data_IF_561415829960
#
_entry.id   IF_561415829960
#
_cell.length_a   1.000
_cell.length_b   1.000
_cell.length_c   1.000
_cell.angle_alpha   90.00
_cell.angle_beta   90.00
_cell.angle_gamma   90.00
#
_symmetry.space_group_name_H-M   'P 1'
#
loop_
_entity.id
_entity.type
_entity.pdbx_description
1 polymer ?
#
# COMPACT_ATOMS: atom_id res chain seq x y z
N UNK A 1 -7.26 26.88 -48.31
CA UNK A 1 -8.26 26.24 -47.76
C UNK A 1 -8.13 24.67 -47.06
N UNK A 2 -7.54 24.81 -45.64
CA UNK A 2 -7.76 23.10 -45.16
C UNK A 2 -8.91 22.89 -44.39
N UNK A 3 -9.82 21.98 -45.29
CA UNK A 3 -10.89 21.29 -45.26
C UNK A 3 -11.33 20.99 -44.03
N UNK A 4 -12.40 22.57 -43.47
CA UNK A 4 -12.65 22.14 -42.15
C UNK A 4 -13.21 20.57 -41.32
N UNK A 5 -13.68 19.58 -42.00
CA UNK A 5 -13.77 18.26 -41.58
C UNK A 5 -11.96 17.67 -41.30
N UNK A 6 -11.14 17.74 -42.38
CA UNK A 6 -10.16 17.34 -41.74
C UNK A 6 -9.39 17.88 -40.32
N UNK A 7 -9.90 18.83 -39.88
CA UNK A 7 -9.15 19.48 -38.73
C UNK A 7 -10.41 18.78 -37.30
N UNK A 8 -11.42 18.50 -38.01
CA UNK A 8 -12.66 17.63 -37.03
C UNK A 8 -11.85 16.46 -36.60
N UNK A 9 -11.97 15.87 -37.93
CA UNK A 9 -11.37 14.73 -37.83
C UNK A 9 -10.04 14.29 -36.88
N UNK A 10 -8.72 15.21 -37.41
CA UNK A 10 -8.06 14.85 -36.20
C UNK A 10 -8.05 15.85 -35.23
N UNK A 11 -8.96 16.46 -34.73
CA UNK A 11 -9.42 16.98 -33.17
C UNK A 11 -9.92 15.60 -32.41
N UNK A 12 -11.03 15.26 -33.04
CA UNK A 12 -11.77 13.52 -32.77
C UNK A 12 -10.96 12.32 -31.85
N UNK A 13 -9.91 12.05 -33.30
CA UNK A 13 -8.46 11.16 -33.24
C UNK A 13 -7.81 11.53 -32.15
N UNK A 14 -7.35 12.79 -32.04
CA UNK A 14 -6.67 13.26 -30.84
C UNK A 14 -7.16 13.20 -29.18
N UNK A 15 -8.29 13.29 -29.45
CA UNK A 15 -9.06 13.72 -28.13
C UNK A 15 -9.78 11.44 -27.71
N UNK A 16 -10.06 10.67 -28.83
CA UNK A 16 -10.31 9.49 -28.75
C UNK A 16 -8.83 8.69 -28.33
N UNK A 17 -7.91 9.29 -28.79
CA UNK A 17 -6.62 8.85 -28.28
C UNK A 17 -5.83 8.72 -27.51
N UNK A 18 -6.23 10.32 -26.55
CA UNK A 18 -5.60 10.24 -25.40
C UNK A 18 -6.38 10.09 -24.24
N UNK A 19 -7.92 9.98 -24.53
CA UNK A 19 -8.86 9.67 -23.33
C UNK A 19 -9.55 8.57 -23.18
N UNK A 20 -9.07 7.51 -24.63
CA UNK A 20 -9.63 5.80 -24.49
C UNK A 20 -8.93 5.50 -24.72
N UNK A 21 -7.57 5.32 -25.65
CA UNK A 21 -7.02 4.70 -26.25
C UNK A 21 -5.47 4.52 -25.19
N UNK A 22 -5.21 5.86 -24.97
CA UNK A 22 -4.02 5.93 -23.79
C UNK A 22 -4.68 5.06 -22.33
N UNK A 23 -5.51 5.67 -21.69
CA UNK A 23 -6.06 5.10 -20.52
C UNK A 23 -5.97 3.71 -20.60
N UNK A 24 -6.69 2.75 -22.18
CA UNK A 24 -7.03 1.55 -22.35
C UNK A 24 -5.35 0.47 -22.13
N UNK A 25 -4.17 1.57 -22.85
CA UNK A 25 -3.60 1.32 -23.21
C UNK A 25 -2.61 1.39 -21.54
N UNK A 26 -2.62 2.16 -21.04
CA UNK A 26 -1.88 1.85 -19.96
C UNK A 26 -2.77 0.44 -18.56
N UNK A 27 -4.03 0.41 -19.09
CA UNK A 27 -4.54 -0.86 -18.38
C UNK A 27 -4.33 -2.03 -18.55
N UNK A 28 -3.77 -2.04 -20.50
CA UNK A 28 -3.17 -3.33 -20.93
C UNK A 28 -1.69 -3.62 -20.71
N UNK A 29 -0.81 -2.45 -20.35
CA UNK A 29 0.17 -2.18 -20.05
C UNK A 29 0.31 -2.27 -18.45
N UNK A 30 -0.75 -1.96 -17.72
CA UNK A 30 -0.96 -2.43 -16.58
C UNK A 30 -0.84 -3.74 -16.00
N UNK A 31 -2.19 -4.72 -16.75
CA UNK A 31 -2.17 -5.99 -17.49
C UNK A 31 -1.62 -6.75 -17.86
N UNK A 32 -0.49 -6.04 -18.52
CA UNK A 32 0.75 -6.48 -19.07
C UNK A 32 2.05 -6.34 -18.10
N UNK A 33 2.00 -5.92 -16.99
CA UNK A 33 2.99 -5.52 -16.61
C UNK A 33 2.57 -6.88 -15.09
N UNK A 34 1.09 -6.77 -14.70
CA UNK A 34 0.62 -7.97 -13.74
C UNK A 34 0.73 -9.54 -14.64
N UNK A 35 0.53 -9.50 -15.94
CA UNK A 35 0.89 -10.64 -16.92
C UNK A 35 2.89 -10.72 -16.91
N UNK A 36 3.31 -9.85 -16.83
CA UNK A 36 4.75 -9.89 -17.27
C UNK A 36 5.34 -10.23 -15.85
N UNK A 37 4.51 -9.82 -15.00
CA UNK A 37 4.99 -10.12 -13.28
C UNK A 37 4.39 -11.84 -13.29
N UNK A 38 3.12 -12.04 -13.68
CA UNK A 38 2.70 -13.38 -13.50
C UNK A 38 3.17 -14.32 -14.64
N UNK A 39 3.84 -13.87 -15.93
CA UNK A 39 4.58 -14.37 -16.72
C UNK A 39 6.07 -14.82 -16.64
N UNK A 40 6.58 -13.53 -15.63
CA UNK A 40 8.14 -13.98 -15.01
C UNK A 40 8.10 -15.16 -13.86
N UNK A 41 7.29 -15.99 -13.32
CA UNK A 41 6.22 -17.30 -13.34
C UNK A 41 7.42 -18.21 -13.54
N UNK A 42 7.90 -18.01 -15.08
CA UNK A 42 9.39 -18.61 -15.83
C UNK A 42 10.52 -18.31 -15.91
N UNK A 43 10.88 -16.98 -15.14
CA UNK A 43 11.66 -16.58 -15.35
C UNK A 43 12.54 -16.29 -14.01
N UNK A 44 11.98 -16.72 -12.98
CA UNK A 44 12.20 -16.69 -11.58
C UNK A 44 13.37 -17.91 -11.10
N UNK A 45 12.94 -18.98 -12.23
CA UNK A 45 13.27 -20.57 -11.80
C UNK A 45 14.75 -20.14 -12.65
N UNK A 46 14.46 -19.56 -13.81
CA UNK A 46 16.11 -19.66 -15.14
C UNK A 46 17.03 -18.95 -14.25
N UNK A 47 17.05 -17.73 -13.90
CA UNK A 47 18.03 -17.11 -13.39
C UNK A 47 19.01 -18.27 -12.03
N UNK A 48 18.35 -19.14 -11.01
CA UNK A 48 19.08 -19.36 -10.31
C UNK A 48 19.60 -21.08 -11.01
N UNK A 49 19.01 -21.49 -12.08
CA UNK A 49 19.68 -22.67 -12.61
C UNK A 49 20.67 -21.98 -13.69
N UNK A 50 20.81 -20.64 -14.49
CA UNK A 50 21.47 -19.94 -14.74
C UNK A 50 22.76 -19.01 -14.12
N UNK A 51 22.99 -19.40 -12.49
CA UNK A 51 23.76 -18.67 -11.61
C UNK A 51 23.59 -17.14 -12.23
N UNK A 52 22.59 -16.39 -12.47
CA UNK A 52 22.54 -15.18 -12.52
C UNK A 52 21.38 -14.10 -11.64
N UNK A 53 20.73 -14.69 -10.75
CA UNK A 53 19.94 -14.06 -10.25
C UNK A 53 20.26 -13.08 -9.16
N UNK A 54 19.48 -11.85 -9.44
CA UNK A 54 20.08 -10.89 -8.44
C UNK A 54 19.55 -11.13 -6.82
N UNK A 55 19.56 -10.14 -5.96
CA UNK A 55 19.08 -10.13 -4.45
C UNK A 55 17.73 -9.92 -4.55
N UNK A 56 17.82 -8.79 -5.47
CA UNK A 56 16.24 -8.46 -5.76
C UNK A 56 15.62 -9.39 -6.35
N UNK A 57 15.69 -10.37 -7.50
CA UNK A 57 14.99 -11.27 -7.86
C UNK A 57 14.71 -12.17 -6.66
N UNK A 58 15.84 -12.39 -6.23
CA UNK A 58 15.07 -13.51 -4.76
C UNK A 58 14.52 -13.33 -3.82
N UNK A 59 14.34 -11.80 -3.55
CA UNK A 59 13.59 -11.41 -2.22
C UNK A 59 12.33 -11.32 -2.96
N UNK A 60 11.91 -11.86 -3.91
CA UNK A 60 10.27 -12.69 -4.90
C UNK A 60 9.86 -13.42 -3.76
N UNK A 61 8.37 -13.33 -3.49
CA UNK A 61 7.67 -14.05 -2.97
C UNK A 61 8.23 -15.60 -2.88
N UNK A 62 7.90 -15.84 -4.14
CA UNK A 62 8.39 -17.08 -5.02
C UNK A 62 9.14 -17.94 -4.23
N UNK A 63 10.70 -17.02 -4.46
CA UNK A 63 11.83 -17.97 -3.76
C UNK A 63 11.66 -17.77 -1.93
N UNK A 64 10.61 -16.89 -1.45
CA UNK A 64 10.95 -16.61 0.13
C UNK A 64 9.93 -17.73 1.08
N UNK A 65 9.03 -18.65 -0.04
CA UNK A 65 8.39 -19.78 0.06
C UNK A 65 8.84 -20.82 1.07
N UNK A 66 8.44 -22.28 1.81
CA UNK A 66 8.87 -23.06 2.18
C UNK A 66 9.85 -23.69 1.73
N UNK A 67 9.18 -24.16 0.49
CA UNK A 67 9.41 -25.12 -0.55
C UNK A 67 10.84 -24.52 -1.20
N UNK A 68 11.38 -23.40 -1.46
CA UNK A 68 12.56 -22.67 -2.14
C UNK A 68 13.31 -21.83 -0.58
N UNK A 69 12.86 -21.58 -0.11
CA UNK A 69 13.83 -20.72 1.13
C UNK A 69 15.20 -21.15 1.52
N UNK A 70 14.92 -22.23 1.73
CA UNK A 70 16.75 -23.04 1.86
C UNK A 70 16.95 -23.56 0.70
N UNK A 71 16.64 -23.29 -0.74
CA UNK A 71 17.65 -23.11 -1.69
C UNK A 71 18.05 -21.74 -2.35
N UNK A 72 17.10 -20.98 -1.93
CA UNK A 72 17.22 -19.14 -1.63
C UNK A 72 18.77 -19.13 -0.66
N UNK A 73 19.09 -19.68 0.21
CA UNK A 73 19.98 -19.55 1.50
C UNK A 73 20.86 -20.00 0.80
N UNK A 74 21.04 -21.35 0.46
CA UNK A 74 22.09 -21.81 0.11
C UNK A 74 23.15 -21.10 -1.21
N UNK A 75 22.30 -20.56 -2.48
CA UNK A 75 21.87 -19.82 -3.24
C UNK A 75 23.08 -18.44 -2.92
N UNK A 76 22.04 -17.35 -1.87
CA UNK A 76 22.77 -16.84 -1.38
C UNK A 76 24.29 -16.89 -0.58
N UNK A 77 24.50 -17.44 0.15
CA UNK A 77 25.53 -18.12 0.95
C UNK A 77 26.89 -18.50 -0.12
N UNK A 78 26.20 -19.38 -1.56
CA UNK A 78 27.49 -19.57 -2.52
C UNK A 78 27.55 -18.47 -2.74
N UNK A 79 27.01 -17.19 -3.41
CA UNK A 79 27.28 -16.02 -4.30
C UNK A 79 27.37 -14.65 -3.71
N UNK A 80 27.37 -14.93 -2.06
CA UNK A 80 27.31 -13.45 -1.49
C UNK A 80 27.92 -12.79 -1.75
N UNK A 81 29.72 -12.82 -2.14
CA UNK A 81 30.31 -11.93 -2.36
C UNK A 81 30.02 -11.25 -3.78
N UNK A 82 29.81 -12.08 -4.81
CA UNK A 82 29.16 -11.72 -6.16
C UNK A 82 27.79 -10.16 -6.06
N UNK A 83 27.19 -10.60 -5.15
CA UNK A 83 25.98 -10.72 -5.06
C UNK A 83 25.81 -8.98 -4.35
N UNK A 84 26.90 -9.05 -2.86
CA UNK A 84 26.78 -7.69 -2.22
C UNK A 84 27.94 -6.73 -2.91
N UNK A 85 29.07 -7.01 -3.98
CA UNK A 85 29.77 -6.34 -4.72
C UNK A 85 28.71 -5.57 -5.85
N UNK A 86 27.86 -6.17 -6.31
CA UNK A 86 26.72 -5.10 -7.08
C UNK A 86 25.82 -4.51 -6.52
N UNK A 87 24.94 -5.44 -5.15
CA UNK A 87 24.04 -4.66 -4.23
C UNK A 87 24.15 -5.05 -2.86
N UNK A 88 24.83 -4.35 -2.31
CA UNK A 88 24.87 -4.56 -0.50
C UNK A 88 23.73 -4.37 0.05
N UNK A 89 23.05 -3.45 -0.80
CA UNK A 89 21.73 -2.84 -0.12
C UNK A 89 20.75 -4.34 -0.17
N UNK A 90 20.40 -4.53 -1.10
CA UNK A 90 19.35 -5.58 -1.50
C UNK A 90 20.19 -7.09 -1.03
N UNK A 91 21.16 -7.33 -0.79
CA UNK A 91 22.33 -8.67 0.12
C UNK A 91 21.87 -8.70 1.17
N UNK A 92 21.60 -7.97 1.90
CA UNK A 92 21.88 -7.40 3.43
C UNK A 92 20.43 -7.50 3.53
N UNK A 93 19.26 -7.09 2.79
CA UNK A 93 17.75 -7.05 2.77
C UNK A 93 17.36 -8.88 3.06
N UNK A 94 17.81 -9.52 1.50
CA UNK A 94 17.62 -10.85 1.72
C UNK A 94 17.95 -11.76 2.16
N UNK A 95 19.28 -11.19 3.10
CA UNK A 95 19.64 -12.01 4.30
C UNK A 95 18.72 -12.01 5.43
N UNK A 96 18.16 -10.57 5.92
CA UNK A 96 17.03 -10.23 6.98
C UNK A 96 15.95 -11.22 6.59
N UNK A 97 15.49 -10.98 5.17
CA UNK A 97 14.53 -12.33 5.09
C UNK A 97 14.22 -13.28 5.10
N UNK A 98 15.55 -14.15 4.90
CA UNK A 98 15.82 -15.55 5.09
C UNK A 98 16.44 -15.99 6.69
N UNK A 99 16.91 -15.15 7.54
CA UNK A 99 17.20 -15.41 8.58
C UNK A 99 16.10 -16.37 9.20
N UNK A 100 17.25 -17.09 10.47
CA UNK A 100 16.57 -18.04 11.36
C UNK A 100 18.15 -18.18 12.39
N UNK A 101 17.02 -18.56 13.47
CA UNK A 101 17.69 -19.05 14.86
C UNK A 101 19.05 -19.83 14.58
N UNK A 102 20.13 -19.01 14.96
CA UNK A 102 21.20 -19.76 14.86
C UNK A 102 21.96 -20.49 16.37
N UNK A 103 22.42 -21.73 16.23
CA UNK A 103 22.54 -22.58 17.10
C UNK A 103 23.89 -22.19 18.07
N UNK A 104 24.78 -20.86 17.55
CA UNK A 104 25.45 -19.89 18.21
C UNK A 104 24.82 -18.40 18.22
N UNK A 105 24.47 -18.30 19.49
CA UNK A 105 24.14 -16.51 20.15
C UNK A 105 25.21 -15.52 19.82
N UNK A 106 26.31 -16.02 20.32
CA UNK A 106 27.51 -15.14 20.44
C UNK A 106 28.08 -14.76 19.00
N UNK A 107 28.14 -15.69 18.27
CA UNK A 107 28.21 -15.60 16.79
C UNK A 107 27.49 -14.88 15.57
N UNK A 108 26.00 -14.34 16.32
CA UNK A 108 25.17 -13.87 15.35
C UNK A 108 25.08 -12.51 16.46
N UNK A 109 25.57 -12.72 17.58
CA UNK A 109 25.52 -10.92 18.25
C UNK A 109 27.23 -10.35 17.64
N UNK A 110 28.37 -10.93 16.95
CA UNK A 110 28.98 -10.51 16.65
C UNK A 110 29.44 -10.18 15.15
N UNK A 111 28.50 -10.76 14.31
CA UNK A 111 27.96 -10.38 12.75
C UNK A 111 26.90 -9.43 12.87
N UNK A 112 25.98 -9.11 13.94
CA UNK A 112 25.39 -8.19 13.61
C UNK A 112 25.83 -6.69 14.37
N UNK A 113 27.04 -6.42 14.88
CA UNK A 113 27.50 -5.70 15.83
C UNK A 113 28.57 -5.60 14.21
N UNK A 114 29.14 -5.84 13.09
CA UNK A 114 30.26 -6.19 12.20
C UNK A 114 29.83 -5.10 11.32
N UNK A 115 28.16 -5.41 11.06
CA UNK A 115 27.21 -5.20 9.94
C UNK A 115 27.31 -3.17 10.13
N UNK A 116 27.72 -2.41 8.92
CA UNK A 116 27.82 -1.18 8.44
C UNK A 116 26.70 -0.83 8.79
N UNK A 117 26.01 0.92 9.38
CA UNK A 117 25.08 1.54 9.23
C UNK A 117 23.69 0.88 8.39
N UNK A 118 24.42 0.92 7.18
CA UNK A 118 23.19 0.87 5.84
C UNK A 118 23.20 -0.67 5.84
N UNK A 119 23.98 -1.61 5.97
CA UNK A 119 23.64 -3.09 5.84
C UNK A 119 22.69 -3.16 7.47
N UNK A 120 22.78 -2.79 8.02
CA UNK A 120 22.22 -3.01 9.38
C UNK A 120 20.62 -2.42 8.70
N UNK A 121 20.67 -1.24 8.43
CA UNK A 121 19.24 -0.89 8.06
C UNK A 121 18.45 -1.93 7.64
N UNK A 122 19.30 -2.41 6.54
CA UNK A 122 18.90 -3.21 5.15
C UNK A 122 18.61 -4.52 5.86
N UNK A 123 19.11 -5.10 6.25
CA UNK A 123 19.28 -6.74 7.55
C UNK A 123 17.76 -5.98 8.46
N UNK A 124 17.63 -5.66 9.11
CA UNK A 124 16.14 -4.77 9.87
C UNK A 124 15.14 -4.48 8.94
N UNK A 125 15.07 -4.04 8.28
CA UNK A 125 14.19 -4.12 6.61
C UNK A 125 13.53 -5.21 6.35
N UNK A 126 14.69 -6.39 6.08
CA UNK A 126 14.83 -7.55 5.52
C UNK A 126 13.64 -8.50 6.64
N UNK A 127 14.51 -8.42 7.52
CA UNK A 127 13.51 -8.94 9.01
C UNK A 127 12.26 -8.73 8.71
N UNK A 128 11.72 -7.05 9.02
CA UNK A 128 10.57 -6.68 9.11
C UNK A 128 9.54 -6.95 7.68
N UNK A 129 10.26 -6.74 6.20
CA UNK A 129 9.48 -7.56 5.45
C UNK A 129 9.15 -9.49 5.19
N UNK A 130 10.01 -10.10 6.22
CA UNK A 130 9.92 -11.39 6.44
C UNK A 130 8.70 -11.69 7.03
N UNK A 131 7.89 -12.71 6.34
CA UNK A 131 6.72 -13.41 7.43
C UNK A 131 6.60 -14.87 7.66
N UNK A 132 8.00 -15.50 7.55
CA UNK A 132 8.09 -17.04 7.90
C UNK A 132 8.43 -16.49 9.79
N UNK A 133 7.74 -18.15 10.28
CA UNK A 133 7.72 -18.14 11.28
C UNK A 133 9.56 -18.32 12.07
N UNK A 134 10.16 -18.68 10.83
CA UNK A 134 12.03 -18.24 11.49
C UNK A 134 12.52 -17.09 11.52
N UNK A 135 11.78 -15.70 10.96
CA UNK A 135 12.01 -14.46 10.81
C UNK A 135 11.30 -14.49 12.64
N UNK A 136 10.11 -14.46 13.07
CA UNK A 136 9.64 -14.36 14.32
C UNK A 136 10.33 -15.08 15.16
N UNK A 137 10.62 -16.00 15.33
CA UNK A 137 12.00 -16.87 15.87
C UNK A 137 13.06 -16.38 16.41
N UNK A 138 13.63 -15.91 15.19
CA UNK A 138 14.52 -14.85 14.96
C UNK A 138 14.17 -13.31 15.97
N UNK A 139 13.40 -12.85 15.64
CA UNK A 139 13.34 -11.50 16.67
C UNK A 139 13.11 -11.94 17.96
N UNK A 140 12.29 -12.85 18.25
CA UNK A 140 12.18 -13.23 19.95
C UNK A 140 13.65 -13.76 20.07
N UNK A 141 14.37 -14.74 19.94
CA UNK A 141 15.72 -15.21 20.13
C UNK A 141 16.40 -14.11 20.23
N UNK A 142 16.59 -13.33 19.76
CA UNK A 142 17.64 -11.65 19.47
C UNK A 142 16.98 -10.55 20.10
N UNK A 143 16.08 -10.33 20.56
CA UNK A 143 15.57 -9.24 21.15
C UNK A 143 16.44 -8.40 21.83
N UNK A 144 16.93 -8.36 22.40
CA UNK A 144 17.61 -8.15 23.51
C UNK A 144 18.93 -7.00 22.46
N UNK A 145 19.52 -7.71 21.69
CA UNK A 145 20.53 -7.72 20.53
C UNK A 145 20.27 -6.75 19.58
N UNK A 146 19.17 -6.86 18.98
CA UNK A 146 18.26 -6.10 18.09
C UNK A 146 17.84 -4.66 18.25
N UNK A 147 17.30 -4.92 19.67
CA UNK A 147 17.16 -3.58 20.05
C UNK A 147 18.32 -2.33 20.54
N UNK A 148 19.28 -3.14 20.91
CA UNK A 148 20.80 -2.79 21.03
C UNK A 148 21.35 -1.97 19.53
N UNK A 149 20.98 -2.42 18.90
CA UNK A 149 21.82 -2.45 17.44
C UNK A 149 21.03 -1.51 16.16
N UNK A 150 19.50 -2.10 16.20
CA UNK A 150 18.71 -1.53 15.33
C UNK A 150 18.09 0.03 15.69
N UNK A 151 18.00 0.48 14.51
CA UNK A 151 17.77 1.98 14.99
C UNK A 151 16.13 1.75 15.61
N UNK A 152 15.56 2.66 16.60
CA UNK A 152 14.31 2.64 17.39
C UNK A 152 13.31 2.48 16.51
N UNK A 153 13.40 3.25 15.22
CA UNK A 153 12.00 2.95 14.08
C UNK A 153 11.94 1.66 13.72
N UNK A 154 13.29 1.19 13.59
CA UNK A 154 12.90 -0.16 12.61
C UNK A 154 13.01 -1.56 13.65
N UNK A 155 13.41 -1.42 15.06
CA UNK A 155 12.97 -2.46 16.30
C UNK A 155 11.44 -2.41 16.37
N UNK A 156 10.95 -0.96 16.53
CA UNK A 156 9.45 -0.76 16.10
C UNK A 156 8.43 -1.23 15.61
N UNK A 157 9.25 -1.16 14.32
CA UNK A 157 8.43 -2.19 13.11
C UNK A 157 7.98 -3.54 13.45
N UNK A 158 9.39 -4.33 13.69
CA UNK A 158 9.33 -5.39 14.17
C UNK A 158 8.67 -5.83 15.47
N UNK A 159 8.75 -5.33 16.35
CA UNK A 159 7.60 -5.21 17.70
C UNK A 159 6.37 -5.42 17.49
N UNK A 160 5.63 -4.34 16.51
CA UNK A 160 4.41 -4.20 15.75
C UNK A 160 3.99 -5.52 15.01
N UNK A 161 5.17 -6.22 14.62
CA UNK A 161 4.54 -7.37 13.93
C UNK A 161 4.66 -8.31 15.11
N UNK A 162 5.40 -8.90 15.79
CA UNK A 162 5.49 -10.06 16.46
C UNK A 162 4.16 -10.53 17.04
N UNK A 163 4.49 -11.60 18.25
CA UNK A 163 3.40 -12.23 18.52
C UNK A 163 2.95 -11.56 19.88
N UNK A 164 3.38 -10.45 20.52
CA UNK A 164 2.91 -9.54 21.89
C UNK A 164 1.48 -9.98 21.80
N UNK A 165 1.63 -9.10 23.29
CA UNK A 165 0.05 -8.73 23.56
C UNK A 165 -0.30 -7.22 22.79
N UNK A 166 -1.41 -7.12 22.56
CA UNK A 166 -2.47 -6.01 22.66
C UNK A 166 -1.40 -4.49 23.14
N UNK A 167 -1.26 -4.74 24.27
CA UNK A 167 -0.99 -3.76 25.27
C UNK A 167 0.29 -3.25 25.03
N UNK A 168 1.35 -4.36 24.72
CA UNK A 168 2.55 -4.01 24.59
C UNK A 168 2.94 -3.61 22.54
N UNK A 169 2.20 -3.89 22.51
CA UNK A 169 2.41 -2.82 20.44
C UNK A 169 0.99 -2.16 20.81
N UNK A 170 0.54 -1.40 21.53
CA UNK A 170 -0.15 0.03 21.73
C UNK A 170 1.01 1.03 22.16
N UNK A 171 1.96 0.29 23.00
CA UNK A 171 2.80 1.26 23.95
C UNK A 171 4.05 1.75 22.29
N UNK A 172 4.48 0.30 21.60
CA UNK A 172 4.89 0.36 20.54
C UNK A 172 4.63 1.19 19.51
N UNK A 173 3.49 1.23 19.19
CA UNK A 173 2.66 1.83 18.22
C UNK A 173 2.62 3.58 18.10
N UNK A 174 2.57 3.97 19.98
CA UNK A 174 2.89 4.90 20.34
C UNK A 174 3.91 5.77 20.01
N UNK A 175 4.99 5.33 20.14
CA UNK A 175 6.61 5.66 19.88
C UNK A 175 6.46 5.43 18.50
N UNK A 176 5.98 4.70 17.99
CA UNK A 176 6.25 4.39 16.52
C UNK A 176 5.96 6.07 15.65
N UNK A 177 4.50 6.23 15.83
CA UNK A 177 3.52 7.05 15.70
C UNK A 177 4.07 8.70 15.79
N UNK A 178 4.97 8.69 16.59
CA UNK A 178 5.57 9.84 17.41
C UNK A 178 6.67 10.26 16.60
N UNK A 179 7.46 9.43 15.83
CA UNK A 179 8.65 9.32 15.28
C UNK A 179 8.04 9.66 14.10
N UNK A 180 7.13 8.83 13.35
CA UNK A 180 6.27 9.06 11.97
C UNK A 180 5.73 10.61 12.15
N UNK A 181 5.59 11.45 12.77
CA UNK A 181 4.75 12.73 13.03
C UNK A 181 6.15 13.89 13.05
N UNK A 182 7.03 13.33 13.72
CA UNK A 182 8.39 14.32 13.69
C UNK A 182 8.99 14.03 12.30
N UNK A 183 9.36 12.95 11.79
CA UNK A 183 10.12 12.93 10.61
C UNK A 183 9.01 12.66 9.41
N UNK A 184 7.98 13.29 9.37
CA UNK A 184 6.87 13.84 8.48
C UNK A 184 6.77 12.31 7.38
N UNK A 185 7.09 10.89 8.04
CA UNK A 185 7.18 9.78 7.26
C UNK A 185 5.78 9.18 6.95
N UNK A 186 4.53 10.14 6.98
CA UNK A 186 3.51 9.54 6.79
C UNK A 186 2.64 8.36 6.29
N UNK A 187 3.37 8.24 4.99
CA UNK A 187 3.34 7.02 4.21
C UNK A 187 3.76 5.56 4.87
N UNK A 188 4.93 5.57 5.63
CA UNK A 188 5.13 4.32 6.36
C UNK A 188 3.93 3.88 8.13
N UNK A 189 2.68 4.81 7.70
CA UNK A 189 1.60 4.66 8.88
C UNK A 189 0.63 3.43 8.04
N UNK A 190 0.87 3.98 6.74
CA UNK A 190 -0.07 2.79 5.92
C UNK A 190 0.26 1.57 5.52
N UNK A 191 1.75 1.39 5.82
CA UNK A 191 1.99 -0.30 5.61
C UNK A 191 1.52 -0.53 7.23
N UNK A 192 1.50 0.17 8.25
CA UNK A 192 1.05 -0.65 9.27
C UNK A 192 -0.80 -0.97 9.40
N UNK A 193 -1.31 -0.68 8.78
CA UNK A 193 -2.56 -1.44 8.20
C UNK A 193 -2.71 -2.65 7.96
N UNK A 194 -1.58 -3.63 7.91
CA UNK A 194 -1.32 -4.93 7.62
C UNK A 194 -1.23 -5.76 8.83
N UNK A 195 -0.85 -4.84 9.56
CA UNK A 195 -0.59 -6.05 10.93
C UNK A 195 -1.38 -4.80 11.79
N UNK A 196 -1.73 -4.36 11.93
CA UNK A 196 -3.04 -3.75 13.34
C UNK A 196 -4.07 -2.95 12.52
N UNK A 197 -4.86 -3.29 11.56
CA UNK A 197 -5.95 -3.02 11.20
C UNK A 197 -7.20 -2.58 11.40
N UNK A 198 -7.30 -2.75 12.34
CA UNK A 198 -8.34 -1.65 13.14
C UNK A 198 -8.20 -1.01 14.74
N UNK A 199 -6.86 -0.79 14.56
CA UNK A 199 -6.22 0.54 15.92
C UNK A 199 -6.61 1.82 16.05
N UNK A 200 -7.38 2.01 17.27
CA UNK A 200 -8.27 3.35 17.16
C UNK A 200 -7.24 4.25 16.90
N UNK A 201 -5.65 4.32 17.52
CA UNK A 201 -4.65 5.20 17.38
C UNK A 201 -4.10 5.58 15.93
N UNK A 202 -3.99 4.15 15.09
CA UNK A 202 -3.71 4.45 13.98
C UNK A 202 -5.18 4.92 12.89
N UNK A 203 -6.04 4.55 13.29
CA UNK A 203 -7.33 5.74 12.64
C UNK A 203 -7.05 6.74 12.26
N UNK A 204 -7.26 7.59 13.51
CA UNK A 204 -7.07 8.81 14.42
C UNK A 204 -5.97 9.52 13.41
N UNK A 205 -4.30 9.05 13.62
CA UNK A 205 -3.25 9.56 12.99
C UNK A 205 -3.69 9.57 11.79
N UNK A 206 -4.19 8.52 10.61
CA UNK A 206 -4.37 8.00 9.39
C UNK A 206 -5.17 9.55 8.82
N UNK A 207 -6.19 9.75 10.10
CA UNK A 207 -7.32 10.95 9.70
C UNK A 207 -7.01 11.97 9.63
N UNK A 208 -5.89 12.02 10.84
CA UNK A 208 -5.69 13.50 10.77
C UNK A 208 -4.25 14.09 9.46
N UNK A 209 -3.39 12.61 9.11
CA UNK A 209 -2.46 13.15 8.23
C UNK A 209 -2.71 12.87 6.78
N UNK A 210 -4.16 12.45 6.57
CA UNK A 210 -4.52 11.95 5.08
C UNK A 210 -3.93 12.91 4.04
N UNK A 211 -4.28 14.25 4.28
CA UNK A 211 -3.37 14.95 2.64
C UNK A 211 -2.19 15.44 2.81
N UNK A 212 -1.34 14.39 3.69
CA UNK A 212 -0.14 14.65 3.58
C UNK A 212 0.59 13.23 3.23
N UNK A 213 0.05 12.23 2.66
CA UNK A 213 0.02 11.30 2.24
C UNK A 213 0.70 11.34 0.88
N UNK A 214 1.77 10.65 0.53
CA UNK A 214 2.13 10.51 -0.86
C UNK A 214 2.46 9.10 -1.76
N UNK A 215 2.06 8.61 -3.15
CA UNK A 215 1.43 8.27 -3.83
C UNK A 215 0.35 7.68 -3.80
N UNK A 216 -0.10 7.45 -4.84
CA UNK A 216 -1.64 6.85 -5.00
C UNK A 216 -1.98 5.40 -4.02
N UNK A 217 -1.38 4.66 -4.14
CA UNK A 217 -1.32 3.20 -3.68
C UNK A 217 -1.59 3.68 -1.95
N UNK A 218 -1.02 4.68 -1.35
CA UNK A 218 -1.13 4.96 -0.38
C UNK A 218 -2.38 5.24 0.53
N UNK A 219 -2.61 6.70 -0.49
CA UNK A 219 -3.81 7.33 0.00
C UNK A 219 -5.22 6.77 -0.77
N UNK A 220 -4.93 5.76 -1.50
CA UNK A 220 -6.37 4.45 -1.83
C UNK A 220 -6.35 3.78 -0.50
N UNK A 221 -5.09 3.35 -0.08
CA UNK A 221 -5.63 2.27 0.80
C UNK A 221 -6.07 2.74 2.53
N UNK A 222 -5.44 3.88 2.68
CA UNK A 222 -5.53 4.91 3.32
C UNK A 222 -7.42 5.33 3.60
N UNK A 223 -7.59 5.53 2.35
CA UNK A 223 -8.96 6.38 1.99
C UNK A 223 -9.75 4.94 2.31
N UNK A 224 -9.66 3.71 1.55
CA UNK A 224 -10.37 2.32 2.24
C UNK A 224 -10.60 1.86 3.35
N UNK A 225 -9.42 2.22 3.95
CA UNK A 225 -9.26 1.83 5.59
C UNK A 225 -9.61 2.83 6.54
N UNK A 226 -9.78 4.05 6.21
CA UNK A 226 -10.44 4.99 6.91
C UNK A 226 -12.14 5.04 6.88
N UNK A 227 -12.51 4.48 5.77
CA UNK A 227 -13.92 4.31 5.07
C UNK A 227 -14.54 3.11 5.84
N UNK A 228 -13.08 1.83 6.32
CA UNK A 228 -13.97 0.49 6.76
C UNK A 228 -14.00 0.71 8.27
N UNK A 229 -13.19 1.52 8.91
CA UNK A 229 -12.87 1.23 10.09
C UNK A 229 -13.14 2.65 10.66
N UNK A 230 -13.66 3.86 10.20
CA UNK A 230 -13.63 4.94 10.85
C UNK A 230 -14.79 5.62 10.94
N UNK A 231 -15.64 5.33 11.47
CA UNK A 231 -17.41 5.17 10.97
C UNK A 231 -17.33 6.81 11.15
N UNK A 232 -18.02 7.54 9.84
CA UNK A 232 -18.47 9.18 9.63
C UNK A 232 -16.79 9.81 9.44
N UNK A 233 -16.44 9.23 9.07
CA UNK A 233 -15.31 9.94 8.38
C UNK A 233 -15.16 10.90 7.20
N UNK A 234 -16.28 10.67 6.37
CA UNK A 234 -16.23 11.04 5.34
C UNK A 234 -17.29 12.77 5.77
N UNK A 235 -18.44 12.71 6.96
CA UNK A 235 -18.99 13.50 7.39
C UNK A 235 -18.21 14.44 8.05
N UNK A 236 -17.17 13.78 8.81
CA UNK A 236 -16.09 15.25 9.09
C UNK A 236 -15.21 15.96 8.35
N UNK A 237 -14.82 14.83 6.88
CA UNK A 237 -13.43 15.70 6.62
C UNK A 237 -13.93 16.23 5.39
N UNK A 238 -14.91 15.96 4.43
CA UNK A 238 -15.41 16.54 3.40
C UNK A 238 -14.89 18.42 3.31
N UNK A 239 -14.67 18.96 3.91
CA UNK A 239 -14.56 20.21 3.92
C UNK A 239 -13.10 20.47 3.27
N UNK A 240 -12.67 19.60 4.52
CA UNK A 240 -10.93 19.82 4.38
C UNK A 240 -10.15 19.05 2.81
N UNK A 241 -11.14 17.96 2.82
CA UNK A 241 -10.40 17.57 1.65
C UNK A 241 -10.86 17.95 0.20
N UNK A 242 -12.20 17.85 0.37
CA UNK A 242 -12.71 19.14 -1.17
C UNK A 242 -12.29 20.50 -1.71
N UNK A 243 -11.86 20.96 -0.17
CA UNK A 243 -11.31 22.44 -0.41
C UNK A 243 -9.43 22.23 -0.44
N UNK A 244 -8.56 20.84 -0.66
CA UNK A 244 -7.58 20.85 0.01
C UNK A 244 -6.76 20.66 -1.82
N UNK A 245 -8.06 20.95 -3.07
CA UNK A 245 -7.06 20.78 -4.37
C UNK A 245 -6.47 19.59 -4.74
N UNK A 246 -6.27 18.95 -3.96
CA UNK A 246 -5.21 17.63 -4.27
C UNK A 246 -5.94 16.46 -5.02
N UNK A 247 -6.29 16.51 -6.10
CA UNK A 247 -6.88 15.79 -6.46
C UNK A 247 -6.69 14.15 -6.66
N UNK A 248 -5.96 13.51 -6.18
CA UNK A 248 -5.57 12.07 -5.97
C UNK A 248 -6.47 11.71 -4.54
N UNK A 249 -6.16 12.70 -3.41
CA UNK A 249 -6.85 12.54 -2.61
C UNK A 249 -8.57 12.51 -2.24
N UNK A 250 -8.94 13.63 -3.41
CA UNK A 250 -10.49 13.64 -3.09
C UNK A 250 -11.05 12.85 -4.13
N UNK A 251 -10.72 12.14 -5.36
CA UNK A 251 -10.66 11.18 -5.95
C UNK A 251 -10.56 9.86 -4.95
N UNK A 252 -9.46 9.14 -4.32
CA UNK A 252 -9.92 8.55 -3.50
C UNK A 252 -10.53 8.41 -2.33
N UNK A 253 -11.13 9.66 -1.88
CA UNK A 253 -12.39 9.85 -0.93
C UNK A 253 -13.71 9.69 -1.59
N UNK A 254 -13.89 10.04 -2.45
CA UNK A 254 -15.11 9.90 -3.26
C UNK A 254 -15.25 8.55 -3.84
N UNK A 255 -14.41 7.84 -4.23
CA UNK A 255 -14.39 5.95 -4.60
C UNK A 255 -14.66 5.46 -3.29
N UNK A 256 -14.52 5.94 -2.07
CA UNK A 256 -15.06 5.25 -1.12
C UNK A 256 -16.15 5.44 -0.14
N UNK A 257 -16.41 6.41 -0.38
CA UNK A 257 -17.74 6.34 0.01
C UNK A 257 -19.17 5.64 0.28
N UNK A 258 -18.88 4.69 -0.75
CA UNK A 258 -19.84 3.64 -0.86
C UNK A 258 -19.70 2.49 0.24
N UNK A 259 -18.44 3.15 1.06
CA UNK A 259 -17.84 2.36 2.21
C UNK A 259 -18.68 2.48 3.67
N UNK A 260 -18.14 3.57 3.46
CA UNK A 260 -18.69 4.55 4.89
C UNK A 260 -19.71 4.81 5.17
N UNK A 261 -20.50 4.91 3.74
CA UNK A 261 -22.16 5.27 4.12
C UNK A 261 -22.30 6.97 4.33
N UNK A 262 -22.02 7.71 4.37
CA UNK A 262 -21.79 9.50 4.46
C UNK A 262 -23.32 9.64 4.98
N UNK A 263 -23.69 9.98 6.07
CA UNK A 263 -25.17 10.59 5.88
C UNK A 263 -25.52 12.17 5.37
N UNK A 264 -24.43 13.12 5.17
CA UNK A 264 -24.29 14.59 4.64
C UNK A 264 -23.98 14.62 3.15
N UNK A 265 -24.63 13.00 2.20
CA UNK A 265 -24.44 13.93 0.79
C UNK A 265 -25.11 14.60 0.36
N UNK A 266 -25.81 15.69 0.75
CA UNK A 266 -26.35 16.83 -0.13
C UNK A 266 -24.95 17.87 0.10
N UNK A 267 -24.15 18.08 1.16
CA UNK A 267 -23.14 18.84 1.66
C UNK A 267 -22.09 18.58 0.60
N UNK A 268 -21.83 17.49 1.03
CA UNK A 268 -20.61 16.81 0.29
C UNK A 268 -20.76 16.97 -1.35
N UNK A 269 -21.99 16.62 -1.89
CA UNK A 269 -22.24 17.19 -3.14
C UNK A 269 -22.37 18.31 -3.67
N UNK A 270 -22.50 19.05 -2.89
CA UNK A 270 -22.56 20.58 -2.68
C UNK A 270 -20.84 21.09 -2.99
N UNK A 271 -20.31 20.33 -2.68
CA UNK A 271 -18.42 20.55 -2.78
C UNK A 271 -18.17 19.77 -4.13
N UNK A 272 -18.90 19.11 -4.07
CA UNK A 272 -18.22 18.05 -5.66
C UNK A 272 -18.48 18.90 -7.31
N UNK A 273 -19.92 19.74 -6.90
CA UNK A 273 -19.79 20.46 -7.49
C UNK A 273 -19.04 21.34 -8.68
N UNK A 274 -18.48 21.67 -7.72
CA UNK A 274 -17.04 22.64 -7.56
C UNK A 274 -15.89 22.15 -8.45
N UNK A 275 -15.33 21.04 -8.21
CA UNK A 275 -14.71 20.18 -8.97
C UNK A 275 -14.33 19.95 -10.52
N UNK A 276 -13.36 19.47 -10.59
CA UNK A 276 -13.09 18.75 -11.94
C UNK A 276 -14.01 18.00 -12.85
N UNK A 277 -14.25 17.93 -14.19
CA UNK A 277 -15.25 17.25 -15.06
C UNK A 277 -14.95 15.58 -14.09
N UNK A 278 -13.97 15.51 -14.07
CA UNK A 278 -13.11 13.75 -14.06
C UNK A 278 -14.03 13.63 -12.57
N UNK A 279 -13.83 14.26 -11.68
CA UNK A 279 -14.20 13.75 -9.85
C UNK A 279 -16.08 14.00 -9.78
N UNK A 280 -16.18 14.88 -11.15
CA UNK A 280 -17.58 14.91 -10.67
C UNK A 280 -17.97 14.00 -12.00
N UNK A 281 -17.68 13.29 -12.80
CA UNK A 281 -17.80 12.02 -13.17
C UNK A 281 -17.93 10.61 -12.04
N UNK A 282 -16.72 10.64 -11.30
CA UNK A 282 -16.74 9.94 -10.39
C UNK A 282 -17.73 9.35 -9.40
N UNK A 283 -17.99 10.94 -8.68
CA UNK A 283 -19.16 10.85 -8.07
C UNK A 283 -20.38 10.58 -8.61
N UNK A 284 -20.34 10.74 -10.04
CA UNK A 284 -21.96 10.67 -10.19
C UNK A 284 -22.09 8.91 -10.26
N UNK A 285 -20.66 8.39 -10.28
CA UNK A 285 -20.40 6.97 -10.82
C UNK A 285 -21.15 6.32 -9.13
N UNK A 286 -20.57 6.89 -8.28
CA UNK A 286 -20.32 6.54 -6.71
C UNK A 286 -22.14 6.78 -5.95
N UNK A 287 -22.44 7.84 -6.68
CA UNK A 287 -23.76 8.13 -6.61
C UNK A 287 -24.97 6.69 -6.84
N UNK A 288 -24.64 6.27 -8.02
CA UNK A 288 -25.39 4.89 -8.11
C UNK A 288 -25.51 3.96 -6.85
N UNK A 289 -24.77 3.57 -6.16
CA UNK A 289 -24.39 3.03 -4.86
C UNK A 289 -24.90 3.54 -3.68
N UNK A 290 -25.21 5.19 -3.48
CA UNK A 290 -25.21 6.19 -2.45
C UNK A 290 -27.03 6.06 -2.32
N UNK A 291 -27.16 6.49 -3.16
CA UNK A 291 -28.51 7.20 -3.39
C UNK A 291 -29.80 6.20 -4.14
N UNK A 292 -30.79 6.28 -3.12
CA UNK A 292 -31.94 6.01 -4.11
C UNK A 292 -32.71 6.04 -5.52
N UNK A 293 -32.97 5.82 -6.27
CA UNK A 293 -33.52 6.50 -7.64
C UNK A 293 -34.38 7.53 -7.66
N UNK A 294 -35.16 7.71 -6.35
CA UNK A 294 -36.37 8.67 -5.88
C UNK A 294 -35.80 9.98 -5.18
N UNK A 295 -34.43 9.99 -5.02
CA UNK A 295 -33.59 10.64 -4.09
C UNK A 295 -33.64 12.30 -4.63
N UNK A 296 -33.76 13.14 -4.22
CA UNK A 296 -33.57 14.87 -4.84
C UNK A 296 -32.66 15.05 -5.28
N UNK A 297 -31.77 14.38 -4.72
CA UNK A 297 -29.99 14.76 -5.35
C UNK A 297 -29.92 13.57 -6.40
N UNK A 298 -30.40 13.03 -6.57
CA UNK A 298 -30.04 12.02 -8.20
C UNK A 298 -31.08 12.52 -9.08
N UNK A 299 -31.66 13.31 -8.58
CA UNK A 299 -32.83 14.07 -9.64
C UNK A 299 -31.59 15.21 -10.14
N UNK A 300 -31.37 15.89 -9.17
CA UNK A 300 -30.12 17.07 -9.57
C UNK A 300 -28.98 16.66 -10.26
N UNK A 301 -28.08 15.35 -9.93
CA UNK A 301 -27.20 15.07 -10.77
C UNK A 301 -27.84 14.52 -12.38
N UNK A 302 -28.47 13.97 -12.48
CA UNK A 302 -29.91 13.83 -13.73
C UNK A 302 -28.97 12.52 -13.99
N UNK A 303 -28.98 11.15 -12.61
CA UNK A 303 -29.03 9.89 -13.17
C UNK A 303 -29.59 9.37 -13.32
N UNK A 304 -29.75 8.15 -14.01
CA UNK A 304 -30.32 7.06 -14.80
C UNK A 304 -30.88 5.96 -14.29
N UNK A 305 -32.72 6.79 -13.60
CA UNK A 305 -33.08 5.39 -13.19
C UNK A 305 -32.80 4.12 -12.96
N UNK A 306 -32.68 3.75 -14.15
CA UNK A 306 -31.78 2.57 -14.70
C UNK A 306 -30.82 1.44 -14.00
N UNK A 307 -29.97 2.89 -13.82
CA UNK A 307 -28.41 2.54 -13.47
C UNK A 307 -28.21 2.01 -12.14
N UNK A 308 -29.44 2.32 -11.40
CA UNK A 308 -29.06 2.45 -9.78
C UNK A 308 -28.91 0.88 -9.61
N UNK A 309 -27.82 0.42 -8.51
CA UNK A 309 -28.19 -0.94 -8.01
C UNK A 309 -29.44 -0.82 -7.06
N UNK A 310 -29.67 -1.69 -7.17
CA UNK A 310 -31.22 -2.31 -6.96
C UNK A 310 -31.50 -1.75 -5.33
N UNK A 311 -31.84 -1.28 -4.47
CA UNK A 311 -32.53 -0.57 -2.83
C UNK A 311 -31.46 -0.05 -2.85
N UNK A 312 -30.49 0.74 -3.14
CA UNK A 312 -29.45 1.42 -2.60
C UNK A 312 -29.17 2.96 -1.68
N UNK A 313 -29.19 2.10 -0.37
CA UNK A 313 -28.21 3.51 0.75
C UNK A 313 -27.46 3.01 1.45
N UNK A 314 -26.34 2.23 0.34
CA UNK A 314 -25.28 1.74 0.69
C UNK A 314 -25.56 -0.13 1.49
N UNK A 315 -25.68 -1.23 0.95
CA UNK A 315 -25.68 -2.36 0.99
C UNK A 315 -24.65 -2.62 1.59
N UNK A 316 -24.55 -3.17 2.98
CA UNK A 316 -23.41 -4.36 3.61
C UNK A 316 -24.37 -5.60 3.27
N UNK A 317 -23.16 -6.29 3.07
CA UNK A 317 -22.57 -7.66 3.63
C UNK A 317 -21.09 -7.78 2.95
N UNK A 318 -20.23 -7.46 4.36
CA UNK A 318 -18.96 -7.91 4.28
C UNK A 318 -18.78 -9.68 3.94
N UNK A 319 -19.32 -10.23 2.53
CA UNK A 319 -18.70 -11.54 3.75
C UNK A 319 -17.16 -11.56 3.50
N UNK A 320 -16.86 -12.47 4.47
CA UNK A 320 -14.91 -11.91 4.70
C UNK A 320 -14.26 -12.70 4.01
N UNK A 321 -12.62 -11.84 3.82
CA UNK A 321 -11.99 -12.66 3.03
C UNK A 321 -10.95 -12.70 4.16
#
# INVERSE_FOLDING_TARGET
MINKNLFFVLLVIGLFGRWIVVPSLKRLEAGKAVNKINSGLGTGLECMKLETCTALDLSNPIFLESSRVNETRAYLKKHFESLYSYDGFNTFHLLGQLSKVSKNEDEEKLFLKSLSSKNLHAFGLGLYHCNSRDCRDYVVAYEASLKEILSERTFLLLKIKSDDSWELKNRYLDRLLEIIEKEQEYSLAVSLIEFIPNHPRLRKFLEKYYLYLIGQKNIDRAAVHLSRYNPGWHDRTYKEILNSGLLAHIDAYITTMKIDCPSRLNDIYSGIEKLSKQSQALAKEEAYYLLNATDSLAKKLNLDPLKFVSDSKCHRPFEEI
#
